data_IF_296405960504
#
_entry.id   IF_296405960504
#
_cell.length_a   1.000
_cell.length_b   1.000
_cell.length_c   1.000
_cell.angle_alpha   90.00
_cell.angle_beta   90.00
_cell.angle_gamma   90.00
#
_symmetry.space_group_name_H-M   'P 1'
#
loop_
_entity.id
_entity.type
_entity.pdbx_description
1 polymer ?
#
# COMPACT_ATOMS: atom_id res chain seq x y z
N UNK A 1 -26.90 -22.19 28.56
CA UNK A 1 -26.17 -21.90 29.67
C UNK A 1 -24.95 -23.09 29.57
N UNK A 2 -23.69 -22.39 29.39
CA UNK A 2 -23.39 -21.31 29.83
C UNK A 2 -22.71 -21.71 31.28
N UNK A 3 -21.59 -21.46 31.88
CA UNK A 3 -20.71 -21.37 32.00
C UNK A 3 -19.16 -22.17 33.08
N UNK A 4 -18.08 -22.32 32.49
CA UNK A 4 -17.20 -22.16 33.12
C UNK A 4 -16.65 -22.69 34.48
N UNK A 5 -15.75 -23.84 34.88
CA UNK A 5 -14.56 -23.40 35.60
C UNK A 5 -13.34 -24.22 35.05
N UNK A 6 -11.87 -22.89 34.55
CA UNK A 6 -10.74 -23.51 34.30
C UNK A 6 -10.07 -23.97 35.04
N UNK A 7 -8.93 -25.08 34.87
CA UNK A 7 -7.99 -25.33 35.82
C UNK A 7 -7.19 -24.07 36.28
N UNK A 8 -6.31 -23.77 37.21
CA UNK A 8 -5.38 -22.92 37.51
C UNK A 8 -3.95 -23.05 36.48
N UNK A 9 -3.34 -21.85 35.87
CA UNK A 9 -2.25 -21.90 35.30
C UNK A 9 -1.19 -21.41 36.86
N UNK A 10 0.07 -21.52 36.07
CA UNK A 10 0.81 -21.31 37.45
C UNK A 10 1.05 -19.93 37.39
N UNK A 11 1.93 -19.33 38.72
CA UNK A 11 1.48 -17.41 38.94
C UNK A 11 2.88 -16.88 37.83
N UNK A 12 2.39 -15.70 37.71
CA UNK A 12 2.87 -14.95 36.80
C UNK A 12 4.05 -14.27 37.66
N UNK A 13 5.03 -14.19 36.89
CA UNK A 13 6.44 -13.70 38.15
C UNK A 13 5.74 -11.75 37.54
N UNK A 14 5.22 -11.05 38.11
CA UNK A 14 4.93 -9.69 38.50
C UNK A 14 6.39 -8.90 39.12
N UNK A 15 7.27 -8.04 38.11
CA UNK A 15 8.19 -8.12 38.40
C UNK A 15 9.00 -6.76 37.78
N UNK A 16 7.81 -5.56 37.06
CA UNK A 16 8.16 -4.77 37.37
C UNK A 16 8.12 -3.40 38.04
N UNK A 17 9.06 -3.27 38.60
CA UNK A 17 9.60 -2.09 39.47
C UNK A 17 9.52 -1.06 38.85
N UNK A 18 8.44 0.09 38.71
CA UNK A 18 9.41 1.56 38.56
C UNK A 18 10.69 2.62 39.40
N UNK A 19 11.31 2.91 38.50
CA UNK A 19 12.44 4.05 39.02
C UNK A 19 13.91 3.18 39.63
N UNK A 20 14.55 2.93 38.71
CA UNK A 20 16.30 3.55 38.72
C UNK A 20 16.60 3.49 36.94
N UNK A 21 17.81 4.52 36.65
CA UNK A 21 18.48 3.88 35.36
C UNK A 21 19.30 3.58 35.78
N UNK A 22 19.86 2.07 35.47
CA UNK A 22 20.62 1.00 35.55
C UNK A 22 20.40 0.30 34.01
N UNK A 23 21.82 0.62 33.61
CA UNK A 23 22.04 -0.74 32.51
C UNK A 23 22.13 -2.02 32.62
N UNK A 24 21.08 -2.25 32.46
CA UNK A 24 21.34 -3.91 32.15
C UNK A 24 22.04 -4.25 31.45
N UNK A 25 23.22 -5.27 31.32
CA UNK A 25 24.21 -5.70 30.93
C UNK A 25 23.48 -6.88 29.53
N UNK A 26 23.29 -6.75 28.58
CA UNK A 26 22.67 -7.51 27.75
C UNK A 26 23.46 -8.66 27.06
N UNK A 27 23.13 -9.87 28.19
CA UNK A 27 23.83 -10.83 27.97
C UNK A 27 24.40 -11.47 26.45
N UNK A 28 24.93 -12.43 26.46
CA UNK A 28 25.15 -12.37 24.42
C UNK A 28 23.80 -12.63 24.47
N UNK A 29 23.62 -12.44 23.10
CA UNK A 29 22.13 -13.06 22.38
C UNK A 29 22.71 -14.45 22.05
N UNK A 30 21.77 -15.09 22.69
CA UNK A 30 21.90 -16.91 21.81
C UNK A 30 22.43 -17.27 20.72
N UNK A 31 23.36 -17.79 20.27
CA UNK A 31 23.54 -17.99 18.93
C UNK A 31 22.29 -18.41 18.19
N UNK A 32 22.25 -17.45 17.18
CA UNK A 32 21.72 -17.71 15.86
C UNK A 32 21.52 -19.47 15.39
N UNK A 33 20.45 -20.26 15.40
CA UNK A 33 20.79 -21.37 15.10
C UNK A 33 21.52 -21.39 13.62
N UNK A 34 22.03 -22.19 13.21
CA UNK A 34 22.82 -22.38 11.83
C UNK A 34 21.45 -22.78 11.08
N UNK A 35 21.10 -21.92 10.05
CA UNK A 35 20.12 -21.40 8.77
C UNK A 35 19.69 -23.18 8.69
N UNK A 36 18.65 -24.50 8.44
CA UNK A 36 18.20 -25.38 8.05
C UNK A 36 19.01 -25.73 6.75
N UNK A 37 19.46 -26.81 6.41
CA UNK A 37 19.61 -27.41 4.77
C UNK A 37 18.33 -27.07 4.15
N UNK A 38 16.92 -27.23 4.69
CA UNK A 38 15.86 -27.05 4.34
C UNK A 38 15.35 -25.42 3.69
N UNK A 39 16.12 -24.55 4.89
CA UNK A 39 15.89 -23.51 5.09
C UNK A 39 17.06 -22.79 3.77
N UNK A 40 17.99 -22.89 3.77
CA UNK A 40 19.13 -22.71 2.60
C UNK A 40 18.51 -23.32 1.22
N UNK A 41 17.90 -24.03 1.39
CA UNK A 41 17.00 -24.94 -0.12
C UNK A 41 15.94 -24.17 -0.67
N UNK A 42 15.07 -23.31 0.19
CA UNK A 42 14.08 -22.83 0.19
C UNK A 42 14.14 -21.04 -0.17
N UNK A 43 15.26 -20.64 0.45
CA UNK A 43 16.54 -19.40 0.17
C UNK A 43 16.79 -19.30 -1.24
N UNK A 44 17.32 -20.18 -1.53
CA UNK A 44 17.65 -20.88 -3.27
C UNK A 44 16.96 -20.66 -4.08
N UNK A 45 15.79 -21.24 -3.74
CA UNK A 45 14.55 -21.31 -4.64
C UNK A 45 13.90 -20.04 -4.87
N UNK A 46 13.58 -19.28 -3.42
CA UNK A 46 13.55 -17.81 -3.58
C UNK A 46 14.18 -17.10 -4.16
N UNK A 47 14.99 -16.70 -4.19
CA UNK A 47 16.13 -15.81 -4.64
C UNK A 47 15.83 -15.97 -6.09
N UNK A 48 15.58 -17.41 -6.55
CA UNK A 48 15.36 -17.60 -8.11
C UNK A 48 14.29 -17.60 -8.84
N UNK A 49 13.30 -16.83 -8.14
CA UNK A 49 11.72 -16.70 -8.57
C UNK A 49 11.66 -15.40 -8.40
N UNK A 50 12.31 -14.50 -7.41
CA UNK A 50 12.07 -13.35 -7.76
C UNK A 50 12.34 -12.14 -8.25
N UNK A 51 11.54 -10.93 -8.81
CA UNK A 51 11.95 -10.28 -9.50
C UNK A 51 13.24 -9.90 -9.03
N UNK A 52 14.07 -9.30 -10.75
CA UNK A 52 15.04 -8.86 -10.37
C UNK A 52 15.06 -7.09 -10.11
N UNK A 53 15.85 -6.48 -9.18
CA UNK A 53 15.76 -5.54 -8.93
C UNK A 53 15.82 -4.25 -10.22
N UNK A 54 15.97 -4.54 -11.17
CA UNK A 54 15.51 -3.61 -12.57
C UNK A 54 14.24 -4.11 -12.61
N UNK A 55 13.31 -5.34 -13.23
CA UNK A 55 12.30 -5.40 -12.97
C UNK A 55 11.23 -4.78 -11.90
N UNK A 56 11.74 -5.06 -10.56
CA UNK A 56 10.92 -4.08 -9.74
C UNK A 56 11.44 -2.79 -9.68
N UNK A 57 12.00 -1.82 -10.35
CA UNK A 57 12.44 -0.52 -10.08
C UNK A 57 11.14 0.06 -11.54
N UNK A 58 11.53 -0.96 -12.67
CA UNK A 58 10.76 -0.61 -13.85
C UNK A 58 9.01 -0.67 -13.31
N UNK A 59 8.73 -1.61 -12.59
CA UNK A 59 7.28 -1.61 -12.77
C UNK A 59 6.76 -0.22 -10.95
N UNK A 60 7.73 -0.05 -10.72
CA UNK A 60 7.56 1.25 -9.35
C UNK A 60 7.58 1.88 -10.06
N UNK A 61 8.60 2.44 -10.78
CA UNK A 61 8.52 3.55 -12.19
C UNK A 61 6.87 3.97 -12.99
N UNK A 62 6.30 3.02 -13.93
CA UNK A 62 5.33 3.14 -14.32
C UNK A 62 4.36 3.01 -13.59
N UNK A 63 3.85 2.62 -12.35
CA UNK A 63 3.48 2.74 -11.36
C UNK A 63 3.17 4.21 -10.46
N UNK A 64 4.16 4.71 -10.60
CA UNK A 64 4.43 5.99 -10.32
C UNK A 64 3.81 7.04 -11.16
N UNK A 65 4.36 6.75 -12.33
CA UNK A 65 3.40 7.93 -14.00
C UNK A 65 2.54 7.87 -13.80
N UNK A 66 1.85 6.56 -13.70
CA UNK A 66 0.08 6.20 -13.56
C UNK A 66 -0.25 7.15 -12.53
N UNK A 67 0.29 7.08 -11.23
CA UNK A 67 -0.07 7.48 -10.37
C UNK A 67 -0.45 8.95 -10.56
N UNK A 68 0.52 9.51 -11.11
CA UNK A 68 0.69 10.95 -11.28
C UNK A 68 -0.04 11.52 -12.16
N UNK A 69 -0.33 10.91 -13.20
CA UNK A 69 -0.72 11.18 -14.33
C UNK A 69 -2.50 11.25 -13.82
N UNK A 70 -2.89 10.09 -13.22
CA UNK A 70 -3.94 10.07 -12.45
C UNK A 70 -4.53 11.16 -11.61
N UNK A 71 -3.28 11.62 -11.56
CA UNK A 71 -3.90 12.80 -10.06
C UNK A 71 -4.34 14.20 -10.91
N UNK A 72 -3.11 14.49 -11.79
CA UNK A 72 -3.46 15.60 -13.07
C UNK A 72 -4.77 15.37 -13.31
N UNK A 73 -5.08 14.24 -14.40
CA UNK A 73 -6.72 13.67 -14.96
C UNK A 73 -7.65 14.38 -14.12
N UNK A 74 -7.51 14.30 -12.51
CA UNK A 74 -8.09 14.45 -11.29
C UNK A 74 -7.84 16.09 -11.70
N UNK A 75 -7.57 16.52 -11.27
CA UNK A 75 -7.39 18.14 -11.09
C UNK A 75 -7.99 18.63 -12.16
N UNK A 76 -7.65 18.34 -14.00
CA UNK A 76 -8.11 18.57 -14.91
C UNK A 76 -9.82 18.49 -14.73
N UNK A 77 -10.04 17.38 -14.56
CA UNK A 77 -11.91 17.52 -14.21
C UNK A 77 -12.19 18.31 -13.14
N UNK A 78 -11.43 18.59 -12.22
CA UNK A 78 -11.90 19.07 -10.78
C UNK A 78 -12.09 20.75 -11.63
N UNK A 79 -11.29 21.02 -12.12
CA UNK A 79 -10.94 22.59 -12.90
C UNK A 79 -11.99 23.15 -13.75
N UNK A 80 -12.45 22.02 -14.61
CA UNK A 80 -13.66 21.57 -15.53
C UNK A 80 -14.93 21.95 -14.79
N UNK A 81 -14.91 21.34 -13.37
CA UNK A 81 -15.83 21.77 -12.93
C UNK A 81 -16.86 22.88 -11.97
N UNK A 82 -15.51 23.48 -11.68
CA UNK A 82 -15.67 24.36 -11.24
C UNK A 82 -15.88 26.08 -11.79
N UNK A 83 -14.79 25.53 -13.76
CA UNK A 83 -15.33 26.97 -14.04
C UNK A 83 -16.66 26.84 -15.12
N UNK A 84 -17.79 25.56 -14.21
CA UNK A 84 -19.33 26.09 -14.69
C UNK A 84 -20.11 26.16 -13.53
N UNK A 85 -19.50 26.65 -12.04
CA UNK A 85 -20.06 27.04 -11.15
C UNK A 85 -19.83 28.42 -10.83
N UNK A 86 -19.04 29.24 -11.17
CA UNK A 86 -18.72 30.54 -11.13
C UNK A 86 -19.96 31.60 -11.16
N UNK A 87 -21.23 31.07 -10.59
CA UNK A 87 -21.33 32.39 -10.20
C UNK A 87 -22.08 32.06 -8.60
N UNK A 88 -20.97 31.73 -7.79
CA UNK A 88 -21.52 32.12 -6.32
C UNK A 88 -20.01 31.62 -5.33
N UNK A 89 -19.06 32.99 -5.28
CA UNK A 89 -18.40 32.75 -3.75
C UNK A 89 -18.53 31.76 -2.98
N UNK A 90 -17.58 31.10 -2.46
CA UNK A 90 -16.68 30.94 -1.02
C UNK A 90 -16.17 30.21 -0.94
N UNK A 91 -14.84 30.06 -1.10
CA UNK A 91 -13.80 28.94 -0.35
C UNK A 91 -14.01 28.03 0.73
N UNK A 92 -14.59 27.16 0.43
CA UNK A 92 -14.56 25.78 0.95
C UNK A 92 -13.22 24.52 1.10
N UNK A 93 -12.16 24.30 1.22
CA UNK A 93 -11.35 23.35 0.75
C UNK A 93 -11.93 21.77 0.66
N UNK A 94 -13.45 21.54 0.43
CA UNK A 94 -13.71 20.12 0.41
C UNK A 94 -14.95 20.09 -0.42
N UNK A 95 -15.05 20.53 -1.78
CA UNK A 95 -15.83 20.02 -2.82
C UNK A 95 -15.36 18.62 -3.20
N UNK A 96 -16.13 17.74 -3.00
CA UNK A 96 -15.73 16.50 -2.65
C UNK A 96 -15.26 16.08 -4.57
N UNK A 97 -14.12 15.87 -4.36
CA UNK A 97 -13.30 15.68 -5.47
C UNK A 97 -13.73 14.85 -6.49
N UNK A 98 -14.14 14.66 -7.69
CA UNK A 98 -14.70 13.34 -7.92
C UNK A 98 -13.87 12.58 -8.24
N UNK A 99 -12.94 12.45 -8.44
CA UNK A 99 -11.55 11.19 -8.22
C UNK A 99 -10.93 11.07 -6.74
N UNK A 100 -11.01 10.39 -5.63
CA UNK A 100 -10.78 10.03 -4.11
C UNK A 100 -9.43 10.19 -4.25
N UNK A 101 -8.93 8.98 -5.26
CA UNK A 101 -7.69 8.68 -5.22
C UNK A 101 -7.20 7.17 -6.04
N UNK A 102 -5.97 7.19 -6.18
CA UNK A 102 -5.89 5.61 -6.95
C UNK A 102 -5.13 4.38 -6.00
N UNK A 103 -5.62 3.45 -5.78
CA UNK A 103 -4.77 2.31 -4.87
C UNK A 103 -4.30 1.12 -5.67
N UNK A 104 -3.25 0.50 -5.12
CA UNK A 104 -2.56 -0.28 -5.73
C UNK A 104 -3.87 -1.93 -4.94
N UNK A 105 -3.54 -2.81 -6.10
CA UNK A 105 -4.32 -3.92 -5.73
C UNK A 105 -3.74 -4.91 -6.34
N UNK A 106 -3.81 -6.41 -6.00
CA UNK A 106 -3.78 -7.82 -6.35
C UNK A 106 -1.82 -8.20 -6.24
N UNK A 107 -1.23 -8.99 -6.83
CA UNK A 107 0.09 -9.61 -6.21
C UNK A 107 1.22 -7.92 -6.15
N UNK A 108 1.25 -6.76 -6.42
CA UNK A 108 2.20 -5.90 -6.25
C UNK A 108 1.54 -5.17 -4.98
N UNK A 109 0.38 -5.25 -4.35
CA UNK A 109 0.51 -4.85 -3.15
C UNK A 109 0.54 -5.70 -2.09
N UNK A 110 0.53 -7.05 -2.26
CA UNK A 110 0.86 -7.98 -1.78
C UNK A 110 2.16 -8.20 -1.12
N UNK A 111 3.34 -7.36 -2.49
CA UNK A 111 4.68 -7.81 -2.52
C UNK A 111 5.04 -9.35 -3.06
N UNK A 112 4.32 -9.88 -3.44
CA UNK A 112 4.11 -11.09 -4.11
C UNK A 112 4.62 -11.15 -5.76
N UNK A 113 5.08 -10.36 -6.14
CA UNK A 113 5.52 -10.47 -7.63
C UNK A 113 6.62 -11.43 -7.76
N UNK A 114 6.37 -12.29 -8.80
CA UNK A 114 7.36 -12.93 -9.23
C UNK A 114 8.11 -12.73 -10.57
N UNK A 115 9.50 -13.07 -10.78
CA UNK A 115 9.67 -13.02 -11.73
C UNK A 115 9.17 -12.98 -13.21
N UNK A 116 9.72 -12.11 -13.82
CA UNK A 116 8.82 -12.30 -15.67
C UNK A 116 7.41 -11.57 -15.86
N UNK A 117 6.59 -11.36 -14.04
CA UNK A 117 5.43 -10.94 -13.94
C UNK A 117 5.66 -9.43 -14.31
N UNK A 118 4.51 -9.30 -15.90
CA UNK A 118 4.50 -7.80 -16.19
C UNK A 118 2.75 -6.65 -16.10
N UNK A 119 2.33 -8.03 -14.99
CA UNK A 119 0.99 -7.75 -15.11
C UNK A 119 0.74 -6.66 -13.44
N UNK A 120 -0.07 -5.59 -13.76
CA UNK A 120 0.29 -4.76 -12.18
C UNK A 120 -1.36 -4.37 -12.46
N UNK A 121 -2.15 -4.20 -11.18
CA UNK A 121 -3.92 -3.84 -11.12
C UNK A 121 -3.60 -2.43 -10.18
N UNK A 122 -4.19 -1.66 -10.69
CA UNK A 122 -4.51 -0.22 -10.01
C UNK A 122 -5.98 -0.03 -9.73
N UNK A 123 -6.47 0.56 -8.78
CA UNK A 123 -8.13 0.64 -8.91
C UNK A 123 -8.20 2.38 -8.59
N UNK A 124 -9.30 3.11 -9.44
CA UNK A 124 -9.37 4.13 -9.04
C UNK A 124 -10.34 4.48 -8.43
N UNK A 125 -10.59 5.50 -7.37
CA UNK A 125 -11.63 5.38 -6.54
C UNK A 125 -12.62 6.83 -6.87
N UNK A 126 -13.98 6.77 -7.32
CA UNK A 126 -14.65 7.77 -7.38
C UNK A 126 -15.58 8.01 -6.08
N UNK A 127 -16.07 9.53 -6.41
CA UNK A 127 -16.71 9.89 -4.87
C UNK A 127 -18.24 9.06 -5.02
N UNK A 128 -18.73 9.62 -6.79
CA UNK A 128 -19.95 8.86 -7.01
C UNK A 128 -19.51 7.59 -7.98
N UNK A 129 -21.28 7.08 -8.56
CA UNK A 129 -20.70 6.17 -9.42
C UNK A 129 -20.30 6.16 -10.99
N UNK A 130 -18.93 5.80 -11.13
CA UNK A 130 -18.40 5.84 -12.14
C UNK A 130 -19.63 6.38 -13.66
N UNK A 131 -19.82 7.04 -14.26
CA UNK A 131 -20.40 7.65 -15.72
C UNK A 131 -19.45 7.46 -16.76
N UNK A 132 -20.30 6.57 -18.12
CA UNK A 132 -19.49 6.16 -19.13
C UNK A 132 -18.74 7.56 -19.53
N UNK A 133 -19.15 8.68 -19.60
CA UNK A 133 -18.70 10.06 -19.52
C UNK A 133 -17.24 10.67 -18.85
N UNK A 134 -17.35 10.00 -17.38
CA UNK A 134 -16.12 9.98 -16.84
C UNK A 134 -14.92 9.26 -17.02
N UNK A 135 -15.32 8.19 -17.69
CA UNK A 135 -14.52 7.13 -18.15
C UNK A 135 -14.14 7.61 -19.34
N UNK A 136 -14.89 8.33 -19.97
CA UNK A 136 -14.61 8.68 -21.84
C UNK A 136 -13.40 9.71 -21.48
N UNK A 137 -13.62 10.86 -20.55
CA UNK A 137 -13.03 11.88 -19.98
C UNK A 137 -11.14 11.32 -19.65
N UNK A 138 -11.17 10.61 -18.93
CA UNK A 138 -10.62 10.21 -17.69
C UNK A 138 -9.54 9.41 -19.26
N UNK A 139 -9.76 8.43 -20.12
CA UNK A 139 -9.26 7.66 -21.17
C UNK A 139 -8.75 8.95 -22.31
N UNK A 140 -9.28 9.91 -22.10
CA UNK A 140 -8.65 10.66 -23.22
C UNK A 140 -7.60 11.50 -22.47
N UNK A 141 -7.56 12.15 -21.37
CA UNK A 141 -6.62 13.15 -20.97
C UNK A 141 -5.63 11.86 -20.00
N UNK A 142 -5.31 10.63 -19.97
CA UNK A 142 -4.48 9.47 -19.41
C UNK A 142 -3.48 9.71 -20.19
N UNK A 143 -3.57 9.19 -21.59
CA UNK A 143 -2.10 9.29 -22.15
C UNK A 143 -1.47 11.01 -22.60
N UNK A 144 -1.87 11.84 -22.32
CA UNK A 144 -2.18 13.22 -22.45
C UNK A 144 -0.62 13.70 -21.10
N UNK A 145 -0.93 12.38 -20.21
CA UNK A 145 -0.58 12.99 -18.50
C UNK A 145 0.75 11.75 -18.98
N UNK A 146 0.69 10.89 -19.20
CA UNK A 146 1.84 9.52 -19.13
C UNK A 146 3.23 10.22 -19.89
N UNK A 147 4.49 10.79 -18.89
CA UNK A 147 5.48 11.45 -19.17
C UNK A 147 6.66 11.07 -18.01
#
# INVERSE_FOLDING_TARGET
VGVHTRAPGPPGLLGVRPGLPGLQPQGPMPPRRPDSSDDRYIMTKHAAIYPSEEELQSIQKIVSITERALKLVSDIITDQEHDKEDDKEKKEPAKDRVLKGVMRVGVLAKGLLLRGDKNVNLVLLCSDKPTESLLACIVEHLPKQLT
#
